data_IF_890349729358
#
_entry.id   IF_890349729358
#
_cell.length_a   1.000
_cell.length_b   1.000
_cell.length_c   1.000
_cell.angle_alpha   90.00
_cell.angle_beta   90.00
_cell.angle_gamma   90.00
#
_symmetry.space_group_name_H-M   'P 1'
#
loop_
_entity.id
_entity.type
_entity.pdbx_description
1 polymer ?
#
# COMPACT_ATOMS: atom_id res chain seq x y z
N UNK A 1 -3.65 15.73 2.90
CA UNK A 1 -3.15 14.79 1.75
C UNK A 1 -4.74 15.17 1.45
N UNK A 2 -5.42 15.18 -0.37
CA UNK A 2 -6.87 15.11 -0.32
C UNK A 2 -7.32 14.01 -0.38
N UNK A 3 -8.79 14.36 0.50
CA UNK A 3 -9.44 12.69 0.70
C UNK A 3 -10.23 13.05 -0.44
N UNK A 4 -10.01 13.68 -1.77
CA UNK A 4 -11.40 13.20 -2.92
C UNK A 4 -11.87 12.25 -3.02
N UNK A 5 -11.58 11.03 -2.29
CA UNK A 5 -12.63 10.05 -2.23
C UNK A 5 -13.77 9.82 -1.55
N UNK A 6 -13.86 10.77 -0.26
CA UNK A 6 -14.58 10.58 0.80
C UNK A 6 -15.97 10.99 0.14
N UNK A 7 -16.98 10.42 0.55
CA UNK A 7 -18.60 10.85 -0.29
C UNK A 7 -18.73 10.08 -1.29
N UNK A 8 -17.94 9.92 -1.92
CA UNK A 8 -18.11 8.80 -3.23
C UNK A 8 -18.30 7.31 -3.13
N UNK A 9 -18.62 6.94 -4.04
CA UNK A 9 -19.14 5.51 -4.32
C UNK A 9 -17.80 4.60 -4.50
N UNK A 10 -17.54 3.73 -4.22
CA UNK A 10 -16.61 2.29 -4.81
C UNK A 10 -17.34 1.90 -5.03
N UNK A 11 -16.22 1.19 -6.06
CA UNK A 11 -16.82 -0.42 -7.05
C UNK A 11 -15.49 -1.37 -7.24
N UNK A 12 -16.52 -2.23 -6.50
CA UNK A 12 -15.44 -3.99 -6.78
C UNK A 12 -15.84 -4.77 -7.79
N UNK A 13 -15.35 -5.02 -8.18
CA UNK A 13 -15.49 -5.78 -9.67
C UNK A 13 -14.73 -7.13 -9.45
N UNK A 14 -15.74 -8.15 -9.61
CA UNK A 14 -15.21 -9.47 -8.96
C UNK A 14 -15.96 -10.66 -9.87
N UNK A 15 -15.39 -11.94 -9.23
CA UNK A 15 -16.69 -12.85 -9.57
C UNK A 15 -17.63 -13.39 -8.40
N UNK A 16 -18.73 -14.05 -9.14
CA UNK A 16 -20.36 -14.34 -8.47
C UNK A 16 -19.45 -15.30 -7.17
N UNK A 17 -18.61 -16.50 -7.07
CA UNK A 17 -18.18 -16.77 -5.55
C UNK A 17 -17.67 -16.06 -4.63
N UNK A 18 -17.16 -14.29 -4.94
CA UNK A 18 -16.81 -13.82 -4.03
C UNK A 18 -18.03 -12.64 -3.49
N UNK A 19 -19.39 -12.41 -5.13
CA UNK A 19 -20.37 -12.11 -3.64
C UNK A 19 -21.11 -12.51 -3.26
N UNK A 20 -21.01 -14.48 -3.22
CA UNK A 20 -21.95 -15.11 -2.46
C UNK A 20 -21.14 -15.24 -0.85
N UNK A 21 -19.42 -14.89 -0.68
CA UNK A 21 -19.07 -14.83 0.05
C UNK A 21 -19.02 -13.82 0.92
N UNK A 22 -19.17 -12.18 0.42
CA UNK A 22 -19.07 -11.27 0.98
C UNK A 22 -20.77 -10.96 1.19
N UNK A 23 -21.86 -12.01 0.86
CA UNK A 23 -23.06 -11.62 1.39
C UNK A 23 -23.36 -12.63 2.16
N UNK A 24 -23.14 -13.59 1.89
CA UNK A 24 -23.09 -15.13 2.94
C UNK A 24 -22.28 -14.76 4.38
N UNK A 25 -21.17 -14.07 4.43
CA UNK A 25 -20.54 -14.40 5.78
C UNK A 25 -20.42 -12.69 5.80
N UNK A 26 -21.02 -12.04 5.54
CA UNK A 26 -21.02 -10.49 5.82
C UNK A 26 -19.85 -9.54 6.16
N UNK A 27 -18.55 -10.40 5.04
CA UNK A 27 -17.53 -9.71 5.70
C UNK A 27 -16.52 -9.56 4.38
N UNK A 28 -15.37 -8.93 4.44
CA UNK A 28 -14.79 -8.03 3.22
C UNK A 28 -13.35 -9.08 3.71
N UNK A 29 -12.91 -9.70 2.34
CA UNK A 29 -11.79 -10.34 2.58
C UNK A 29 -10.48 -9.86 1.74
N UNK A 30 -9.67 -9.20 2.58
CA UNK A 30 -8.19 -8.44 1.83
C UNK A 30 -7.67 -9.94 1.46
N UNK A 31 -7.13 -9.62 0.09
CA UNK A 31 -6.31 -10.18 -0.40
C UNK A 31 -4.58 -10.13 0.19
N UNK A 32 -3.67 -11.44 0.24
CA UNK A 32 -2.12 -10.90 0.05
C UNK A 32 -1.94 -9.79 -1.21
N UNK A 33 -1.24 -8.90 -0.94
CA UNK A 33 -0.98 -7.89 -2.10
C UNK A 33 0.10 -8.74 -2.92
N UNK A 34 0.69 -9.28 -2.31
CA UNK A 34 1.91 -10.10 -3.59
C UNK A 34 1.50 -11.49 -3.99
N UNK A 35 -0.03 -11.45 -3.95
CA UNK A 35 -0.66 -12.49 -4.63
C UNK A 35 -1.68 -11.80 -5.81
N UNK A 36 -1.46 -10.39 -5.90
CA UNK A 36 -2.14 -10.16 -6.97
C UNK A 36 -1.18 -9.34 -7.75
N UNK A 37 -1.69 -8.80 -9.08
CA UNK A 37 -1.63 -8.61 -10.18
C UNK A 37 -0.18 -8.22 -10.77
N UNK A 38 -0.12 -7.16 -9.66
CA UNK A 38 2.00 -6.33 -9.75
C UNK A 38 2.44 -6.34 -8.37
N UNK A 39 3.49 -8.00 -8.48
CA UNK A 39 4.50 -8.22 -7.30
C UNK A 39 5.46 -7.45 -7.38
N UNK A 40 5.73 -6.70 -8.23
CA UNK A 40 6.55 -5.40 -8.31
C UNK A 40 6.36 -4.15 -7.36
N UNK A 41 5.04 -3.83 -7.37
CA UNK A 41 4.67 -2.61 -6.76
C UNK A 41 5.69 -2.25 -5.59
N UNK A 42 5.85 -3.69 -4.32
CA UNK A 42 5.85 -2.93 -2.98
C UNK A 42 7.45 -2.63 -3.35
N UNK A 43 8.36 -3.45 -4.03
CA UNK A 43 9.83 -3.44 -4.20
C UNK A 43 10.06 -1.73 -4.66
N UNK A 44 9.49 -1.43 -5.78
CA UNK A 44 9.10 -0.62 -6.72
C UNK A 44 9.59 0.76 -5.90
N UNK A 45 8.38 0.47 -5.10
CA UNK A 45 8.24 1.83 -3.76
C UNK A 45 9.27 2.04 -3.20
N UNK A 46 9.67 0.42 -2.55
CA UNK A 46 10.82 0.84 -1.54
C UNK A 46 12.03 1.14 -2.52
N UNK A 47 12.54 0.78 -3.15
CA UNK A 47 13.61 1.58 -4.42
C UNK A 47 13.55 2.68 -4.32
N UNK A 48 12.69 3.36 -4.52
CA UNK A 48 12.47 4.98 -4.97
C UNK A 48 12.77 5.62 -3.68
N UNK A 49 12.19 5.35 -2.36
CA UNK A 49 12.17 5.86 -1.29
C UNK A 49 14.36 5.76 -0.90
N UNK A 50 14.59 4.09 -1.69
CA UNK A 50 15.70 4.38 -1.74
C UNK A 50 16.64 5.39 -2.45
N UNK A 51 16.71 5.36 -3.54
CA UNK A 51 16.80 6.24 -4.38
C UNK A 51 17.00 7.97 -3.76
N UNK A 52 15.84 8.23 -3.68
CA UNK A 52 15.50 9.32 -3.08
C UNK A 52 16.12 9.98 -2.00
N UNK A 53 16.55 8.91 -0.65
CA UNK A 53 17.51 8.59 0.64
C UNK A 53 18.75 8.95 -0.12
N UNK A 54 19.19 8.39 -1.06
CA UNK A 54 20.90 8.09 -1.42
C UNK A 54 20.92 9.16 -2.10
N UNK A 55 20.46 10.40 -2.47
CA UNK A 55 20.74 11.36 -3.71
C UNK A 55 21.23 12.48 -2.61
N UNK A 56 22.61 12.91 -3.12
CA UNK A 56 23.37 13.59 -2.28
C UNK A 56 24.39 13.41 -1.46
N UNK A 57 24.45 11.99 -0.44
CA UNK A 57 25.09 11.41 0.25
C UNK A 57 26.46 11.36 -0.27
N UNK A 58 28.03 10.92 0.78
CA UNK A 58 28.72 10.53 0.63
C UNK A 58 28.65 8.88 0.58
N UNK A 59 29.65 9.06 -0.33
CA UNK A 59 30.15 7.28 -0.31
C UNK A 59 30.20 6.37 0.77
N UNK A 60 30.83 6.35 1.60
CA UNK A 60 30.03 6.23 3.04
C UNK A 60 28.74 6.01 3.73
N UNK A 61 27.94 7.10 3.57
CA UNK A 61 26.61 7.36 3.75
C UNK A 61 25.87 6.42 2.96
N UNK A 62 26.37 6.12 1.64
CA UNK A 62 25.48 5.75 0.44
C UNK A 62 25.64 4.31 0.64
N UNK A 63 26.93 3.37 1.11
CA UNK A 63 27.45 1.98 1.40
C UNK A 63 25.83 1.87 2.59
N UNK A 64 26.19 2.75 3.87
CA UNK A 64 25.68 2.21 4.77
C UNK A 64 23.78 2.33 4.61
N UNK A 65 23.54 3.24 3.68
CA UNK A 65 22.03 3.24 3.72
C UNK A 65 21.79 1.99 2.57
N UNK A 66 22.53 1.37 1.97
CA UNK A 66 21.92 0.64 0.67
C UNK A 66 22.19 -0.53 1.78
N UNK A 67 23.17 -1.26 2.46
CA UNK A 67 22.90 -2.30 3.90
C UNK A 67 21.73 -1.67 4.42
N UNK A 68 21.61 -0.84 4.39
CA UNK A 68 19.91 -1.03 5.70
C UNK A 68 18.97 -1.45 5.23
N UNK A 69 18.57 -0.64 3.95
CA UNK A 69 17.46 -0.82 3.27
C UNK A 69 17.59 -2.84 2.79
N UNK A 70 18.79 -3.48 2.32
CA UNK A 70 18.86 -4.40 2.13
C UNK A 70 18.58 -5.69 3.46
N UNK A 71 18.81 -4.99 4.39
CA UNK A 71 18.42 -5.91 5.75
C UNK A 71 16.71 -5.71 5.67
N UNK A 72 16.65 -4.35 5.55
CA UNK A 72 15.20 -4.10 6.16
C UNK A 72 14.20 -5.09 4.70
N UNK A 73 14.86 -5.12 4.01
CA UNK A 73 14.06 -5.45 2.32
C UNK A 73 13.86 -7.16 2.85
N UNK A 74 15.11 -7.16 3.29
CA UNK A 74 15.15 -8.86 3.56
C UNK A 74 14.55 -9.60 4.95
N UNK A 75 14.18 -8.53 5.84
CA UNK A 75 13.70 -9.12 6.64
C UNK A 75 11.81 -9.17 6.57
N UNK A 76 11.67 -7.55 5.38
CA UNK A 76 10.25 -7.32 5.66
C UNK A 76 9.50 -7.93 4.11
N UNK A 77 10.19 -8.68 3.16
CA UNK A 77 9.95 -9.67 2.16
C UNK A 77 9.06 -10.45 2.06
N UNK A 78 9.00 -11.23 3.47
CA UNK A 78 8.02 -12.12 3.55
C UNK A 78 6.69 -11.77 4.83
N UNK A 79 6.77 -10.57 4.80
CA UNK A 79 5.75 -10.30 6.19
C UNK A 79 4.79 -9.73 5.03
N UNK A 80 3.22 -10.66 5.20
CA UNK A 80 2.57 -10.37 4.21
C UNK A 80 1.39 -8.67 4.86
N UNK A 81 1.09 -8.62 3.88
CA UNK A 81 0.07 -7.02 3.68
C UNK A 81 -0.87 -7.67 2.69
N UNK A 82 -2.26 -7.22 3.68
CA UNK A 82 -3.56 -7.59 2.90
C UNK A 82 -3.87 -6.22 2.70
N UNK A 83 -5.01 -6.29 1.08
CA UNK A 83 -5.27 -5.34 0.42
C UNK A 83 -6.83 -5.82 -0.39
N UNK A 84 -7.58 -5.13 -0.22
CA UNK A 84 -8.97 -5.27 -0.89
C UNK A 84 -8.70 -3.35 -1.89
N UNK A 85 -8.77 -4.08 -3.06
CA UNK A 85 -9.11 -3.12 -4.10
C UNK A 85 -10.50 -3.10 -4.68
N UNK A 86 -10.38 -1.26 -5.02
CA UNK A 86 -11.92 -0.41 -5.61
C UNK A 86 -11.73 0.22 -6.50
N UNK A 87 -12.19 0.64 -7.29
CA UNK A 87 -12.31 1.57 -8.13
C UNK A 87 -12.86 3.25 -8.01
N UNK A 88 -12.79 4.17 -8.77
CA UNK A 88 -13.42 5.26 -8.41
C UNK A 88 -14.73 4.90 -9.77
N UNK A 89 -14.34 4.23 -10.85
CA UNK A 89 -15.01 4.01 -12.20
C UNK A 89 -16.19 3.24 -12.02
N UNK A 90 -17.77 3.62 -12.12
CA UNK A 90 -18.67 3.11 -12.39
C UNK A 90 -18.58 2.38 -13.79
N UNK A 91 -19.03 1.33 -13.79
CA UNK A 91 -19.02 0.51 -15.45
C UNK A 91 -18.18 0.57 -16.21
N UNK A 92 -16.49 0.93 -15.70
CA UNK A 92 -15.38 0.59 -16.38
C UNK A 92 -15.13 -0.35 -17.06
N UNK A 93 -14.91 -0.85 -18.84
CA UNK A 93 -14.82 -2.02 -19.48
C UNK A 93 -13.35 -2.41 -19.20
N UNK A 94 -12.60 -1.46 -19.12
CA UNK A 94 -11.20 -2.35 -18.76
C UNK A 94 -11.06 -2.79 -17.32
N UNK A 95 -12.07 -2.93 -16.11
CA UNK A 95 -12.26 -2.94 -14.98
C UNK A 95 -13.18 -4.27 -15.05
N UNK A 96 -14.13 -4.40 -15.93
CA UNK A 96 -14.73 -5.72 -16.22
C UNK A 96 -14.11 -6.99 -16.84
N UNK A 97 -13.49 -6.62 -17.81
CA UNK A 97 -12.30 -7.43 -18.39
C UNK A 97 -11.84 -7.83 -17.50
N UNK A 98 -10.63 -6.92 -16.59
CA UNK A 98 -9.49 -7.38 -16.10
C UNK A 98 -10.01 -8.27 -14.79
N UNK A 99 -11.26 -7.83 -13.64
CA UNK A 99 -11.33 -7.86 -12.66
C UNK A 99 -12.85 -8.78 -12.21
N UNK A 100 -13.80 -8.63 -13.52
CA UNK A 100 -15.04 -9.10 -13.04
C UNK A 100 -14.94 -10.29 -14.28
N UNK A 101 -14.70 -11.46 -14.43
CA UNK A 101 -14.34 -12.71 -14.64
C UNK A 101 -14.14 -12.20 -16.66
N UNK A 102 -13.47 -11.46 -16.61
CA UNK A 102 -13.74 -11.09 -18.61
C UNK A 102 -15.63 -10.70 -18.68
N UNK A 103 -15.63 -9.88 -18.22
CA UNK A 103 -17.26 -9.05 -17.96
C UNK A 103 -18.57 -10.12 -17.83
N UNK A 104 -18.15 -11.39 -17.56
CA UNK A 104 -18.85 -12.49 -17.16
C UNK A 104 -19.36 -12.38 -15.22
N UNK A 105 -18.31 -11.29 -14.29
CA UNK A 105 -18.27 -11.63 -13.55
C UNK A 105 -19.33 -10.14 -13.18
N UNK A 106 -19.53 -9.81 -11.34
CA UNK A 106 -20.51 -8.57 -10.61
C UNK A 106 -19.50 -7.24 -10.56
N UNK A 107 -19.85 -6.03 -10.64
CA UNK A 107 -19.55 -4.84 -10.08
C UNK A 107 -20.39 -4.51 -8.74
N UNK A 108 -20.12 -4.15 -7.42
CA UNK A 108 -20.02 -4.03 -6.40
C UNK A 108 -20.33 -2.84 -5.33
N UNK A 109 -21.18 -1.67 -5.68
CA UNK A 109 -21.03 -0.83 -5.03
C UNK A 109 -21.05 -0.48 -3.32
N UNK A 110 -20.20 -0.13 -2.97
CA UNK A 110 -19.85 0.39 -1.64
C UNK A 110 -19.93 1.99 -1.02
N UNK A 111 -20.16 1.99 -0.42
CA UNK A 111 -20.55 3.55 0.62
C UNK A 111 -18.88 3.83 1.28
N UNK A 112 -18.55 4.77 1.10
CA UNK A 112 -17.10 4.70 1.49
C UNK A 112 -17.28 5.26 3.32
N UNK A 113 -18.38 5.99 3.53
CA UNK A 113 -18.68 5.96 4.87
C UNK A 113 -18.79 4.74 5.97
N UNK A 114 -19.55 3.78 4.90
CA UNK A 114 -19.63 2.67 6.15
C UNK A 114 -18.21 1.53 5.87
N UNK A 115 -17.60 2.31 4.76
CA UNK A 115 -16.52 1.33 4.65
C UNK A 115 -15.33 1.91 5.72
N UNK A 116 -15.64 3.05 5.91
CA UNK A 116 -14.88 4.07 6.79
C UNK A 116 -15.21 3.72 8.34
N UNK A 117 -16.27 2.98 8.46
CA UNK A 117 -16.72 2.60 10.02
C UNK A 117 -16.20 1.31 10.14
N UNK A 118 -15.93 0.50 9.02
CA UNK A 118 -14.96 -0.95 9.42
C UNK A 118 -14.24 -1.08 9.45
N UNK A 119 -13.23 -0.17 8.86
CA UNK A 119 -11.65 0.26 8.61
C UNK A 119 -11.58 1.02 9.83
N UNK A 120 -11.46 0.48 11.16
CA UNK A 120 -11.08 1.11 12.50
C UNK A 120 -9.60 1.00 12.36
N UNK A 121 -8.97 0.96 13.82
CA UNK A 121 -7.39 0.47 13.69
C UNK A 121 -7.01 -0.14 13.26
N UNK A 122 -7.30 -1.09 12.19
CA UNK A 122 -6.71 -2.17 11.76
C UNK A 122 -6.51 -2.18 10.69
N UNK A 123 -7.48 -1.70 9.44
CA UNK A 123 -7.40 -1.42 8.19
C UNK A 123 -7.41 0.24 8.12
N UNK A 124 -6.58 0.51 6.82
CA UNK A 124 -6.68 2.17 6.01
C UNK A 124 -7.22 1.99 5.30
N UNK A 125 -8.35 2.96 4.52
CA UNK A 125 -8.76 2.99 3.33
C UNK A 125 -8.11 4.63 2.79
N UNK A 126 -7.67 4.26 1.67
CA UNK A 126 -6.12 5.00 0.67
C UNK A 126 -6.71 4.98 -0.45
N UNK A 127 -6.64 6.11 -1.42
CA UNK A 127 -6.41 6.22 -2.75
C UNK A 127 -4.94 5.65 -3.19
N UNK A 128 -4.82 4.89 -4.22
CA UNK A 128 -3.70 4.52 -4.55
C UNK A 128 -2.87 5.92 -5.49
N UNK A 129 -1.76 5.70 -5.05
CA UNK A 129 -0.70 6.86 -5.74
C UNK A 129 0.07 6.40 -7.12
N UNK A 130 -0.07 6.95 -8.08
CA UNK A 130 0.42 6.41 -9.43
C UNK A 130 2.13 7.78 -9.90
N UNK A 131 2.55 8.46 -8.59
CA UNK A 131 3.24 9.28 -9.06
C UNK A 131 3.98 9.37 -7.61
N UNK A 132 5.20 9.22 -7.22
CA UNK A 132 6.41 8.82 -6.33
C UNK A 132 6.63 10.10 -6.02
N UNK A 133 6.30 11.58 -6.41
CA UNK A 133 6.10 12.52 -5.68
C UNK A 133 5.66 13.12 -4.59
N UNK A 134 4.90 12.08 -4.28
CA UNK A 134 4.28 12.37 -2.79
C UNK A 134 5.15 11.49 -1.86
N UNK A 135 6.29 10.48 -1.90
CA UNK A 135 7.21 9.84 -1.13
C UNK A 135 7.87 11.07 -1.08
N UNK A 136 8.24 11.85 -1.80
CA UNK A 136 9.56 12.45 -1.26
C UNK A 136 9.21 14.00 -0.63
N UNK A 137 7.82 14.33 -0.05
CA UNK A 137 7.81 14.68 1.28
C UNK A 137 7.24 13.82 2.57
N UNK A 138 7.32 12.57 2.65
CA UNK A 138 6.97 11.98 3.74
C UNK A 138 7.85 11.98 5.26
N UNK A 139 7.27 12.22 6.11
CA UNK A 139 8.30 12.11 7.63
C UNK A 139 9.21 10.93 7.82
N UNK A 140 8.50 10.37 7.20
CA UNK A 140 9.82 8.89 7.20
C UNK A 140 10.68 8.97 6.68
N UNK A 141 11.09 9.74 5.59
CA UNK A 141 12.22 9.56 4.40
C UNK A 141 12.96 10.73 5.54
N UNK A 142 12.18 11.51 6.08
CA UNK A 142 13.09 12.47 6.80
C UNK A 142 13.89 12.07 7.76
N UNK A 143 13.19 11.01 8.52
CA UNK A 143 13.47 10.48 9.64
C UNK A 143 14.34 9.53 9.22
N UNK A 144 14.41 8.49 8.06
CA UNK A 144 15.34 7.52 7.53
C UNK A 144 16.79 8.35 7.10
N UNK A 145 16.67 9.54 6.91
CA UNK A 145 17.82 10.33 6.34
C UNK A 145 18.36 10.51 7.41
N UNK A 146 17.80 11.22 8.62
CA UNK A 146 18.29 11.72 10.02
C UNK A 146 19.23 10.74 10.23
N UNK A 147 18.55 9.40 10.66
CA UNK A 147 19.18 7.64 11.09
C UNK A 147 20.35 7.88 10.64
N UNK A 148 20.65 8.01 9.01
CA UNK A 148 21.71 8.05 8.10
C UNK A 148 22.77 9.06 8.38
N UNK A 149 22.30 10.11 9.02
CA UNK A 149 23.66 11.41 8.35
C UNK A 149 24.18 11.49 9.53
N UNK A 150 23.34 11.31 11.20
CA UNK A 150 23.14 11.82 12.65
C UNK A 150 24.03 10.49 13.33
N UNK A 151 24.39 9.75 12.42
CA UNK A 151 25.14 8.43 12.86
C UNK A 151 24.14 7.67 14.37
N UNK A 152 22.76 7.91 14.52
CA UNK A 152 22.07 7.78 15.60
C UNK A 152 22.07 6.39 15.69
N UNK A 153 22.99 5.58 16.77
CA UNK A 153 22.90 4.26 17.45
C UNK A 153 22.52 3.82 18.73
N UNK A 154 21.22 4.63 18.42
CA UNK A 154 20.88 4.12 19.86
C UNK A 154 19.51 2.88 19.73
N UNK A 155 19.81 2.13 20.73
CA UNK A 155 18.52 0.96 20.79
C UNK A 155 17.35 0.75 20.57
N UNK A 156 16.55 2.10 21.58
CA UNK A 156 15.55 2.73 20.83
C UNK A 156 15.29 3.60 19.54
N UNK A 157 16.51 4.12 19.05
CA UNK A 157 16.41 4.47 17.33
C UNK A 157 16.05 3.10 16.53
N UNK A 158 16.59 1.76 16.78
CA UNK A 158 16.85 0.58 16.19
C UNK A 158 15.33 0.23 16.08
N UNK A 159 14.34 0.44 17.03
CA UNK A 159 13.21 0.16 17.71
C UNK A 159 11.97 0.94 16.67
N UNK A 160 12.61 2.38 16.23
CA UNK A 160 11.76 3.06 15.86
C UNK A 160 11.73 2.92 14.12
N UNK A 161 13.53 2.72 13.71
CA UNK A 161 13.47 2.57 12.08
C UNK A 161 13.24 1.59 11.65
N UNK A 162 12.74 0.22 12.57
CA UNK A 162 12.49 -0.77 12.04
C UNK A 162 10.26 -0.66 11.71
N UNK A 163 9.99 0.12 12.60
CA UNK A 163 8.74 0.46 12.70
C UNK A 163 8.43 1.07 11.45
N UNK A 164 9.37 2.34 11.48
CA UNK A 164 9.29 3.01 9.94
C UNK A 164 9.19 2.14 8.48
N UNK A 165 10.22 1.37 8.57
CA UNK A 165 10.10 0.80 7.34
C UNK A 165 9.09 -0.13 7.20
N UNK A 166 8.72 -1.00 8.74
CA UNK A 166 7.34 -1.72 8.49
C UNK A 166 6.24 -1.36 7.46
N UNK A 167 6.12 0.59 8.04
CA UNK A 167 4.97 1.36 7.68
C UNK A 167 5.26 1.94 5.89
N UNK A 168 6.51 1.61 6.21
CA UNK A 168 6.86 2.17 4.34
C UNK A 168 6.31 0.62 3.80
N UNK A 169 6.70 -0.34 4.11
CA UNK A 169 6.27 -1.56 3.26
C UNK A 169 5.02 -1.82 3.04
N UNK A 170 4.06 -1.24 4.28
CA UNK A 170 2.37 -1.41 4.21
C UNK A 170 2.08 -0.36 3.03
N UNK A 171 2.70 1.34 3.63
CA UNK A 171 2.01 1.93 2.40
C UNK A 171 2.93 1.97 1.58
N UNK A 172 3.96 0.68 0.56
CA UNK A 172 4.37 0.31 -1.10
C UNK A 172 2.88 -0.20 -1.23
N UNK A 173 1.91 -0.77 -1.07
CA UNK A 173 0.56 -1.43 -1.22
C UNK A 173 -0.60 -0.29 -1.96
N UNK A 174 0.10 0.94 -1.20
CA UNK A 174 -0.88 2.01 -2.01
C UNK A 174 -0.13 2.58 -3.13
N UNK A 175 1.45 2.34 -3.52
CA UNK A 175 1.97 3.03 -4.89
C UNK A 175 1.72 2.07 -6.22
N UNK A 176 1.61 2.29 -6.90
CA UNK A 176 1.22 1.57 -8.23
C UNK A 176 2.33 2.81 -9.32
N UNK A 177 2.42 1.75 -10.53
CA UNK A 177 3.28 2.07 -11.67
C UNK A 177 2.22 2.87 -12.34
N UNK A 178 2.77 4.20 -13.22
CA UNK A 178 1.77 5.52 -13.64
C UNK A 178 0.83 4.53 -15.05
N UNK A 179 1.03 3.62 -15.03
CA UNK A 179 0.86 2.67 -16.30
C UNK A 179 -0.86 2.33 -16.42
N UNK A 180 -1.31 2.41 -14.27
CA UNK A 180 -2.49 1.64 -14.25
C UNK A 180 -3.19 3.03 -13.73
N UNK A 181 -2.97 4.51 -13.88
CA UNK A 181 -3.99 5.65 -13.58
C UNK A 181 -5.38 5.34 -13.73
N UNK A 182 -5.88 4.27 -15.08
CA UNK A 182 -6.75 4.34 -15.63
C UNK A 182 -7.65 3.90 -14.69
N UNK A 183 -7.11 2.79 -13.69
CA UNK A 183 -7.75 1.80 -12.62
C UNK A 183 -8.63 2.99 -11.94
N UNK A 184 -7.93 4.05 -11.48
CA UNK A 184 -8.85 5.37 -10.39
C UNK A 184 -8.67 4.27 -9.02
N UNK A 185 -7.93 3.85 -8.39
CA UNK A 185 -7.87 2.59 -7.16
C UNK A 185 -7.80 3.19 -6.26
N UNK A 186 -8.93 2.82 -5.19
CA UNK A 186 -8.56 2.91 -3.85
C UNK A 186 -8.91 1.96 -3.13
N UNK A 187 -7.98 1.21 -2.11
CA UNK A 187 -7.69 0.31 -1.03
C UNK A 187 -8.02 0.41 -0.01
N UNK A 188 -8.50 -0.44 0.88
CA UNK A 188 -8.51 -1.33 1.87
C UNK A 188 -7.35 -1.60 2.35
N UNK A 189 -5.98 -1.21 3.78
CA UNK A 189 -4.90 -2.18 3.40
C UNK A 189 -4.84 -2.46 4.84
N UNK A 190 -3.91 -3.23 5.48
CA UNK A 190 -4.17 -3.63 6.79
C UNK A 190 -2.46 -2.97 7.55
N UNK A 191 -2.81 -2.52 8.29
CA UNK A 191 -1.89 -2.10 9.42
C UNK A 191 -0.79 -3.31 9.80
N UNK A 192 0.08 -3.58 9.78
CA UNK A 192 1.58 -4.27 9.94
C UNK A 192 1.28 -4.93 11.85
N UNK A 193 0.64 -3.84 12.35
CA UNK A 193 0.40 -3.87 13.87
C UNK A 193 -0.61 -4.77 14.40
N UNK A 194 -1.87 -4.61 13.73
CA UNK A 194 -3.33 -4.81 14.02
C UNK A 194 -3.58 -6.73 14.18
N UNK A 195 -2.18 -7.39 13.53
CA UNK A 195 -2.31 -8.62 13.54
C UNK A 195 -1.89 -9.57 14.88
N UNK A 196 -1.38 -8.58 16.09
CA UNK A 196 -1.28 -9.61 17.46
C UNK A 196 -2.53 -9.08 18.67
N UNK A 197 -3.51 -9.97 17.99
CA UNK A 197 -4.20 -10.33 18.61
C UNK A 197 -4.90 -11.83 18.81
#
# INVERSE_FOLDING_TARGET
MSKDWKGKKLYHYTGYSALEGIIGNKELWLCNVKAMNDKAEMFHYMDTIRTSICNGLSKDQFRKTNTLFDEQIARLKDQPVYAMSFSLLQDDAAQWERYAVKGKGVCIQFNTEILEKICDKHALIKKVYYTLRVAQKNEHLELIRKYITDGYVDELAWGNINAIFSNCWACSSIYKHKSFKSEAEVRIVSLPFALKT
#
